data_IF_078139670449
#
_entry.id   IF_078139670449
#
_cell.length_a   1.000
_cell.length_b   1.000
_cell.length_c   1.000
_cell.angle_alpha   90.00
_cell.angle_beta   90.00
_cell.angle_gamma   90.00
#
_symmetry.space_group_name_H-M   'P 1'
#
loop_
_entity.id
_entity.type
_entity.pdbx_description
1 polymer ?
#
# COMPACT_ATOMS: atom_id res chain seq x y z
N UNK A 1 28.81 22.30 28.74
CA UNK A 1 28.83 21.53 28.29
C UNK A 1 27.41 20.95 27.53
N UNK A 2 26.91 21.19 26.36
CA UNK A 2 25.68 20.75 26.38
C UNK A 2 25.72 19.07 26.05
N UNK A 3 25.37 18.84 26.81
CA UNK A 3 25.09 17.02 26.33
C UNK A 3 23.72 16.75 25.20
N UNK A 4 23.70 16.60 24.29
CA UNK A 4 22.31 15.46 23.46
C UNK A 4 21.62 14.58 24.33
N UNK A 5 20.31 14.88 24.57
CA UNK A 5 19.31 14.54 25.47
C UNK A 5 19.00 13.09 24.60
N UNK A 6 19.24 11.77 24.96
CA UNK A 6 18.87 11.13 23.98
C UNK A 6 17.44 10.72 24.09
N UNK A 7 17.16 10.67 22.93
CA UNK A 7 15.64 9.71 22.81
C UNK A 7 15.13 8.59 24.07
N UNK A 8 14.07 8.76 24.42
CA UNK A 8 13.76 7.42 25.17
C UNK A 8 12.98 6.35 24.83
N UNK A 9 13.77 5.25 24.74
CA UNK A 9 13.35 3.96 23.64
C UNK A 9 11.53 4.02 23.54
N UNK A 10 11.04 4.23 24.57
CA UNK A 10 9.80 4.44 24.81
C UNK A 10 8.89 5.71 24.62
N UNK A 11 9.12 6.18 23.47
CA UNK A 11 8.10 7.14 22.64
C UNK A 11 6.90 6.86 22.25
N UNK A 12 6.04 6.89 22.51
CA UNK A 12 4.33 6.80 22.11
C UNK A 12 4.24 7.11 21.13
N UNK A 13 4.81 8.31 20.30
CA UNK A 13 5.04 9.39 19.09
C UNK A 13 5.87 8.67 17.94
N UNK A 14 6.31 6.94 18.62
CA UNK A 14 6.90 6.03 17.11
C UNK A 14 6.07 6.69 15.88
N UNK A 15 6.95 6.82 15.13
CA UNK A 15 6.86 7.26 13.38
C UNK A 15 5.72 5.73 12.84
N UNK A 16 4.27 5.89 12.73
CA UNK A 16 3.54 4.65 11.84
C UNK A 16 4.53 4.32 10.83
N UNK A 17 4.81 3.50 10.73
CA UNK A 17 6.03 2.39 9.58
C UNK A 17 4.42 2.38 8.53
N UNK A 18 4.87 3.75 7.89
CA UNK A 18 4.05 3.12 6.55
C UNK A 18 4.10 1.30 6.05
N UNK A 19 2.54 0.90 5.93
CA UNK A 19 2.24 -0.82 5.67
C UNK A 19 3.18 -0.72 4.62
N UNK A 20 3.41 -1.98 4.66
CA UNK A 20 4.64 -2.56 3.52
C UNK A 20 3.50 -2.70 2.18
N UNK A 21 3.98 -1.06 0.95
CA UNK A 21 3.32 -1.11 -0.03
C UNK A 21 3.68 -2.02 -0.69
N UNK A 22 2.52 -2.76 -1.23
CA UNK A 22 2.19 -3.79 -1.97
C UNK A 22 2.79 -3.37 -3.71
N UNK A 23 4.36 -3.55 -3.72
CA UNK A 23 5.04 -2.99 -5.03
C UNK A 23 4.19 -3.88 -5.98
N UNK A 24 3.76 -2.80 -6.63
CA UNK A 24 2.55 -3.84 -7.66
C UNK A 24 3.15 -2.67 -8.99
N UNK A 25 3.30 -3.99 -9.94
CA UNK A 25 3.58 -3.39 -11.30
C UNK A 25 2.36 -3.12 -12.23
N UNK A 26 2.81 -2.67 -13.72
CA UNK A 26 1.22 -2.47 -14.73
C UNK A 26 1.48 -4.04 -15.12
N UNK A 27 0.42 -4.76 -15.27
CA UNK A 27 -0.15 -5.93 -16.17
C UNK A 27 0.10 -7.01 -14.31
N UNK A 28 0.44 -7.13 -13.31
CA UNK A 28 0.40 -7.26 -12.32
C UNK A 28 -1.01 -8.03 -11.85
N UNK A 29 -0.68 -9.26 -11.61
CA UNK A 29 -2.73 -9.70 -11.48
C UNK A 29 -2.78 -9.56 -10.36
N UNK A 30 -3.39 -9.41 -9.11
CA UNK A 30 -4.17 -9.37 -8.01
C UNK A 30 -5.68 -9.65 -7.97
N UNK A 31 -5.51 -10.73 -6.64
CA UNK A 31 -7.21 -10.75 -6.16
C UNK A 31 -7.71 -9.07 -5.03
N UNK A 32 -8.96 -9.20 -5.39
CA UNK A 32 -9.65 -7.93 -4.41
C UNK A 32 -10.49 -9.03 -4.09
N UNK A 33 -10.92 -8.76 -2.41
CA UNK A 33 -12.22 -9.45 -1.84
C UNK A 33 -13.52 -9.25 -2.02
N UNK A 34 -13.82 -8.15 -2.44
CA UNK A 34 -14.91 -8.18 -3.35
C UNK A 34 -15.18 -8.19 -4.66
N UNK A 35 -14.10 -7.93 -5.18
CA UNK A 35 -14.10 -7.45 -6.61
C UNK A 35 -13.54 -8.85 -7.49
N UNK A 36 -13.25 -9.67 -7.31
CA UNK A 36 -12.24 -10.76 -7.48
C UNK A 36 -10.87 -10.72 -8.02
N UNK A 37 -10.43 -11.28 -9.01
CA UNK A 37 -8.95 -11.12 -10.16
C UNK A 37 -9.54 -9.86 -10.86
N UNK A 38 -8.14 -9.50 -10.54
CA UNK A 38 -8.01 -8.35 -11.43
C UNK A 38 -6.54 -8.28 -12.02
N UNK A 39 -6.18 -6.77 -13.29
CA UNK A 39 -5.20 -6.73 -13.29
C UNK A 39 -4.84 -5.24 -13.31
N UNK A 40 -3.86 -4.83 -12.76
CA UNK A 40 -3.07 -3.71 -12.49
C UNK A 40 -2.90 -2.83 -14.09
N UNK A 41 -3.46 -1.72 -14.20
CA UNK A 41 -3.29 -0.89 -15.25
C UNK A 41 -2.53 0.40 -15.14
N UNK A 42 -2.47 0.50 -14.15
CA UNK A 42 -1.67 1.95 -13.83
C UNK A 42 -1.35 1.63 -11.91
N UNK A 43 0.23 2.43 -11.26
CA UNK A 43 0.71 2.45 -10.09
C UNK A 43 1.39 3.24 -10.53
N UNK A 44 0.54 4.12 -9.16
CA UNK A 44 1.58 5.78 -9.04
C UNK A 44 1.03 6.83 -7.82
N UNK A 45 1.72 7.54 -7.07
CA UNK A 45 1.19 8.48 -6.23
C UNK A 45 0.51 8.02 -4.88
N UNK A 46 0.86 6.69 -4.36
CA UNK A 46 0.69 6.07 -3.39
C UNK A 46 -0.95 5.70 -3.64
N UNK A 47 -1.45 5.19 -5.12
CA UNK A 47 -2.93 4.59 -5.51
C UNK A 47 -2.39 3.25 -6.58
N UNK A 48 -2.85 2.55 -7.11
CA UNK A 48 -3.24 1.43 -8.37
C UNK A 48 -4.30 1.72 -8.88
N UNK A 49 -4.43 1.53 -9.98
CA UNK A 49 -5.64 1.32 -10.51
C UNK A 49 -5.88 -0.12 -11.40
N UNK A 50 -6.41 -0.62 -10.69
CA UNK A 50 -6.97 -2.26 -10.97
C UNK A 50 -8.36 -2.35 -12.25
N UNK A 51 -8.23 -3.11 -13.35
CA UNK A 51 -9.43 -3.73 -13.94
C UNK A 51 -10.11 -5.21 -13.24
N UNK A 52 -11.16 -4.84 -12.83
CA UNK A 52 -11.98 -6.33 -12.46
C UNK A 52 -12.70 -6.72 -13.60
N UNK A 53 -12.41 -7.38 -14.70
CA UNK A 53 -13.25 -7.67 -15.61
C UNK A 53 -13.71 -6.10 -16.53
N UNK A 54 -14.52 -5.57 -16.57
CA UNK A 54 -15.43 -4.74 -16.89
C UNK A 54 -15.31 -3.36 -16.26
N UNK A 55 -15.11 -3.76 -14.50
CA UNK A 55 -15.26 -2.28 -13.99
C UNK A 55 -13.57 -2.03 -13.74
N UNK A 56 -13.23 -0.71 -13.63
CA UNK A 56 -11.81 -0.23 -12.80
C UNK A 56 -11.60 0.37 -11.81
N UNK A 57 -11.10 -0.28 -10.85
CA UNK A 57 -11.70 0.12 -9.51
C UNK A 57 -9.83 0.84 -8.77
N UNK A 58 -9.60 2.08 -8.25
CA UNK A 58 -8.59 2.38 -8.17
C UNK A 58 -9.13 2.55 -6.70
N UNK A 59 -7.58 1.84 -5.94
CA UNK A 59 -6.98 1.32 -4.75
C UNK A 59 -6.43 2.28 -4.58
N UNK A 60 -6.49 2.81 -2.80
CA UNK A 60 -5.10 3.81 -2.87
C UNK A 60 -4.46 2.69 -1.72
N UNK A 61 -3.46 3.52 -1.15
CA UNK A 61 -2.33 2.63 0.27
C UNK A 61 -3.09 3.02 1.37
N UNK A 62 -3.05 1.74 1.57
CA UNK A 62 -2.15 0.77 1.72
C UNK A 62 -2.60 -0.60 1.08
N UNK A 63 -3.45 -0.34 0.18
CA UNK A 63 -3.83 -1.94 -0.47
C UNK A 63 -4.43 -2.90 0.75
N UNK A 64 -4.97 -2.65 1.92
CA UNK A 64 -5.54 -3.83 2.83
C UNK A 64 -6.41 -5.19 1.98
N UNK A 65 -7.22 -4.69 0.85
CA UNK A 65 -7.76 -5.66 0.71
C UNK A 65 -7.27 -6.35 -0.85
N UNK A 66 -5.95 -5.83 -1.22
CA UNK A 66 -5.53 -6.42 -2.57
C UNK A 66 -4.51 -7.33 -2.11
N UNK A 67 -4.29 -8.68 -2.91
CA UNK A 67 -3.26 -9.46 -2.93
C UNK A 67 -2.17 -9.97 -3.97
N UNK A 68 -1.48 -9.85 -4.27
CA UNK A 68 -1.00 -9.96 -5.33
C UNK A 68 -0.74 -12.10 -5.65
N UNK A 69 -0.69 -11.95 -7.27
CA UNK A 69 -0.96 -13.39 -7.21
C UNK A 69 0.52 -13.82 -7.92
#
# INVERSE_FOLDING_TARGET
>A
MNTPRSRLKSSPFAERVADEVLDLAVADRVAHDKYGLGEVKAVGGGCVIVAFGSERVRVASPYAKLTRL
#
